data_IF_001270897631
#
_entry.id   IF_001270897631
#
_cell.length_a   1.000
_cell.length_b   1.000
_cell.length_c   1.000
_cell.angle_alpha   90.00
_cell.angle_beta   90.00
_cell.angle_gamma   90.00
#
_symmetry.space_group_name_H-M   'P 1'
#
loop_
_entity.id
_entity.type
_entity.pdbx_description
1 polymer ?
#
# COMPACT_ATOMS: atom_id res chain seq x y z
N UNK A 1 17.33 43.48 -17.41
CA UNK A 1 17.78 42.85 -16.96
C UNK A 1 18.09 42.72 -15.46
N UNK A 2 16.77 43.06 -15.04
CA UNK A 2 16.88 43.26 -13.35
C UNK A 2 16.12 41.94 -12.62
N UNK A 3 15.16 41.50 -13.65
CA UNK A 3 14.28 40.04 -13.56
C UNK A 3 15.03 39.03 -12.38
N UNK A 4 16.44 38.64 -13.10
CA UNK A 4 17.29 38.01 -12.82
C UNK A 4 17.85 38.16 -11.66
N UNK A 5 17.76 38.47 -10.97
CA UNK A 5 18.31 38.95 -9.40
C UNK A 5 17.25 38.57 -8.29
N UNK A 6 15.84 38.64 -9.24
CA UNK A 6 14.99 37.86 -8.02
C UNK A 6 15.10 36.31 -8.52
N UNK A 7 14.91 36.18 -9.43
CA UNK A 7 14.56 34.89 -10.03
C UNK A 7 15.61 33.77 -9.86
N UNK A 8 16.98 34.26 -9.92
CA UNK A 8 18.12 33.13 -9.15
C UNK A 8 17.91 32.56 -7.66
N UNK A 9 17.79 33.73 -6.87
CA UNK A 9 17.52 33.39 -5.72
C UNK A 9 16.48 32.71 -5.07
N UNK A 10 15.05 32.79 -6.06
CA UNK A 10 13.88 32.18 -5.85
C UNK A 10 13.93 30.90 -5.95
N UNK A 11 14.53 30.50 -7.56
CA UNK A 11 14.59 29.27 -8.04
C UNK A 11 15.49 28.34 -6.92
N UNK A 12 16.70 29.07 -6.67
CA UNK A 12 17.94 28.20 -5.26
C UNK A 12 17.02 28.13 -3.97
N UNK A 13 15.98 28.82 -3.50
CA UNK A 13 14.84 28.63 -2.36
C UNK A 13 13.93 27.37 -3.25
N UNK A 14 13.49 27.13 -3.80
CA UNK A 14 12.90 26.48 -4.44
C UNK A 14 13.29 24.70 -4.02
N UNK A 15 14.49 25.31 -4.79
CA UNK A 15 15.45 23.84 -4.87
C UNK A 15 15.68 23.24 -3.73
N UNK A 16 16.27 24.13 -2.99
CA UNK A 16 16.79 23.95 -0.91
C UNK A 16 15.65 23.39 -0.53
N UNK A 17 14.04 24.51 -0.32
CA UNK A 17 13.01 23.95 -0.20
C UNK A 17 12.91 21.79 -0.54
N UNK A 18 12.78 22.07 -1.90
CA UNK A 18 12.45 20.94 -2.08
C UNK A 18 13.04 19.64 -1.87
N UNK A 19 15.04 19.84 -1.73
CA UNK A 19 15.84 19.32 -1.40
C UNK A 19 15.67 18.80 -0.01
N UNK A 20 15.60 19.91 1.08
CA UNK A 20 15.14 19.93 2.69
C UNK A 20 14.27 19.23 2.88
N UNK A 21 13.05 19.20 2.07
CA UNK A 21 11.66 18.08 1.73
C UNK A 21 12.03 16.72 1.84
N UNK A 22 12.65 16.54 1.06
CA UNK A 22 13.01 15.37 0.16
C UNK A 22 13.86 14.08 1.68
N UNK A 23 14.64 15.10 1.96
CA UNK A 23 15.97 14.27 2.22
C UNK A 23 15.05 14.17 4.12
N UNK A 24 14.22 15.41 4.48
CA UNK A 24 13.59 15.39 5.44
C UNK A 24 12.73 13.79 5.73
N UNK A 25 11.85 13.59 4.29
CA UNK A 25 10.67 12.28 3.85
C UNK A 25 11.78 10.89 3.99
N UNK A 26 12.94 10.99 3.56
CA UNK A 26 13.67 9.91 3.65
C UNK A 26 14.05 9.73 4.65
N UNK A 27 14.65 10.28 5.63
CA UNK A 27 15.05 10.19 7.07
C UNK A 27 14.03 9.70 7.67
N UNK A 28 12.61 10.14 8.08
CA UNK A 28 11.10 9.90 8.34
C UNK A 28 10.74 8.31 7.77
N UNK A 29 11.53 7.51 7.05
CA UNK A 29 11.31 6.41 6.92
C UNK A 29 10.29 6.08 5.84
N UNK A 30 9.69 7.05 5.45
CA UNK A 30 8.74 6.79 4.72
C UNK A 30 8.26 6.17 3.42
N UNK A 31 9.22 5.82 3.14
CA UNK A 31 9.49 4.91 1.67
C UNK A 31 9.92 3.02 2.85
N UNK A 32 10.01 2.90 3.83
CA UNK A 32 10.22 1.59 4.64
C UNK A 32 8.82 0.83 3.93
N UNK A 33 7.61 1.73 3.96
CA UNK A 33 6.13 1.15 4.02
C UNK A 33 6.04 1.25 2.54
N UNK A 34 6.61 0.68 1.45
CA UNK A 34 6.52 0.60 0.10
C UNK A 34 6.34 -1.14 -0.12
N UNK A 35 7.53 -1.43 0.89
CA UNK A 35 7.33 -2.89 0.77
C UNK A 35 6.08 -3.99 1.03
N UNK A 36 5.53 -3.01 2.13
CA UNK A 36 4.16 -3.94 2.78
C UNK A 36 3.40 -4.68 2.01
N UNK A 37 2.54 -4.10 1.13
CA UNK A 37 1.15 -4.49 0.25
C UNK A 37 2.02 -5.49 -1.00
N UNK A 38 2.38 -6.03 -1.38
CA UNK A 38 3.28 -6.41 -2.83
C UNK A 38 3.33 -8.00 -1.85
N UNK A 39 4.00 -8.07 -1.07
CA UNK A 39 4.37 -9.70 -0.39
C UNK A 39 3.13 -10.34 -0.07
N UNK A 40 1.81 -10.05 0.12
CA UNK A 40 0.53 -10.33 0.62
C UNK A 40 0.16 -10.33 -0.42
N UNK A 41 -0.34 -10.20 -1.62
CA UNK A 41 -0.58 -10.70 -2.81
C UNK A 41 -0.28 -11.75 -3.46
N UNK A 42 0.92 -11.93 -3.30
CA UNK A 42 1.58 -13.21 -3.67
C UNK A 42 1.66 -14.57 -2.77
N UNK A 43 1.67 -14.39 -1.60
CA UNK A 43 1.39 -15.50 -0.72
C UNK A 43 0.54 -15.84 0.32
N UNK A 44 -0.59 -15.01 0.00
CA UNK A 44 -2.32 -15.24 0.54
C UNK A 44 -2.81 -17.09 -0.04
N UNK A 45 -1.67 -17.90 -0.81
CA UNK A 45 -2.49 -19.37 -1.81
C UNK A 45 -2.41 -20.20 -0.59
N UNK A 46 -1.60 -19.85 0.81
CA UNK A 46 -1.29 -20.97 1.60
C UNK A 46 -1.47 -20.40 3.20
N UNK A 47 -2.26 -19.41 3.40
CA UNK A 47 -2.76 -19.26 5.08
C UNK A 47 -3.78 -19.87 5.32
N UNK A 48 -3.75 -20.38 6.24
CA UNK A 48 -4.35 -21.71 6.77
C UNK A 48 -5.20 -20.61 7.58
N UNK A 49 -5.42 -19.27 7.80
CA UNK A 49 -6.25 -18.61 8.45
C UNK A 49 -7.14 -18.00 7.78
N UNK A 50 -7.27 -18.18 6.38
CA UNK A 50 -8.31 -17.57 5.71
C UNK A 50 -9.64 -18.06 6.18
N UNK A 51 -11.02 -17.23 6.51
CA UNK A 51 -11.71 -18.11 6.35
C UNK A 51 -12.81 -18.49 5.10
N UNK A 52 -12.74 -20.05 4.99
CA UNK A 52 -13.43 -20.32 3.38
C UNK A 52 -14.37 -19.64 3.98
N UNK A 53 -14.78 -18.63 2.97
CA UNK A 53 -16.44 -17.90 2.74
C UNK A 53 -16.83 -18.53 1.69
N UNK A 54 -17.17 -19.34 1.74
CA UNK A 54 -17.93 -20.73 0.85
C UNK A 54 -18.21 -22.22 1.27
N UNK A 55 -17.94 -22.72 1.85
CA UNK A 55 -18.61 -23.64 2.19
C UNK A 55 -20.19 -23.36 3.62
N UNK A 56 -20.89 -23.68 2.27
CA UNK A 56 -22.31 -23.48 3.42
C UNK A 56 -22.32 -25.25 3.96
N UNK A 57 -22.86 -25.03 5.27
CA UNK A 57 -22.57 -26.35 5.94
C UNK A 57 -24.08 -27.76 5.16
N UNK A 58 -25.01 -26.89 4.71
CA UNK A 58 -26.47 -27.47 4.70
C UNK A 58 -26.24 -28.04 3.12
N UNK A 59 -26.03 -28.23 2.32
CA UNK A 59 -25.90 -29.06 0.95
C UNK A 59 -25.99 -30.50 1.76
N UNK A 60 -25.87 -31.20 2.82
CA UNK A 60 -25.84 -32.58 3.24
C UNK A 60 -27.52 -33.20 4.00
N UNK A 61 -28.61 -31.87 4.29
CA UNK A 61 -30.04 -32.20 5.11
C UNK A 61 -30.46 -32.98 3.81
N UNK A 62 -30.40 -31.98 2.51
CA UNK A 62 -32.10 -31.85 1.74
C UNK A 62 -31.60 -33.70 0.90
N UNK A 63 -30.47 -34.24 1.22
CA UNK A 63 -30.48 -35.60 0.52
C UNK A 63 -31.35 -36.50 1.46
N UNK A 64 -30.69 -36.98 2.78
CA UNK A 64 -31.39 -37.48 3.48
C UNK A 64 -32.65 -37.94 3.92
N UNK A 65 -33.35 -36.52 4.06
CA UNK A 65 -34.81 -36.47 3.89
C UNK A 65 -35.76 -37.08 2.97
N UNK A 66 -34.55 -37.32 1.56
CA UNK A 66 -35.69 -37.88 0.72
C UNK A 66 -35.36 -39.10 0.87
N UNK A 67 -34.59 -39.99 1.33
CA UNK A 67 -34.33 -41.40 1.52
C UNK A 67 -34.99 -41.76 2.79
N UNK A 68 -35.67 -41.13 3.10
CA UNK A 68 -36.71 -41.67 4.77
C UNK A 68 -38.20 -41.51 4.24
#
# INVERSE_FOLDING_TARGET
>A
MRILYLLIPMALGVIGVALWAFLWAVRTGQFDDLEGPAHRILMDDDDPRIPQYGRRPDDNKSLNDREN
#
